data_IF_673062108131
#
_entry.id   IF_673062108131
#
_cell.length_a   1.000
_cell.length_b   1.000
_cell.length_c   1.000
_cell.angle_alpha   90.00
_cell.angle_beta   90.00
_cell.angle_gamma   90.00
#
_symmetry.space_group_name_H-M   'P 1'
#
loop_
_entity.id
_entity.type
_entity.pdbx_description
1 polymer ?
#
# COMPACT_ATOMS: atom_id res chain seq x y z
N UNK A 1 1.22 -18.08 11.40
CA UNK A 1 0.55 -17.01 12.00
C UNK A 1 0.21 -15.62 11.09
N UNK A 2 -1.38 -15.19 11.08
CA UNK A 2 -1.46 -14.50 9.72
C UNK A 2 -2.09 -13.35 10.63
N UNK A 3 -1.04 -12.09 9.73
CA UNK A 3 -1.79 -10.34 10.61
C UNK A 3 -2.37 -9.56 9.47
N UNK A 4 -3.36 -9.23 9.68
CA UNK A 4 -3.87 -8.67 8.82
C UNK A 4 -3.35 -6.82 8.69
N UNK A 5 -3.48 -5.87 7.75
CA UNK A 5 -3.24 -4.72 7.93
C UNK A 5 -4.45 -3.97 7.08
N UNK A 6 -4.99 -2.85 7.71
CA UNK A 6 -5.60 -1.66 6.72
C UNK A 6 -5.13 -0.83 6.51
N UNK A 7 -4.94 0.00 5.58
CA UNK A 7 -4.49 0.61 5.08
C UNK A 7 -5.86 2.05 4.57
N UNK A 8 -5.36 2.74 5.23
CA UNK A 8 -6.43 3.70 4.55
C UNK A 8 -5.00 5.16 4.19
N UNK A 9 -5.32 5.46 2.86
CA UNK A 9 -4.65 6.55 2.38
C UNK A 9 -5.04 8.18 2.79
N UNK A 10 -3.88 8.81 3.21
CA UNK A 10 -4.28 10.15 2.93
C UNK A 10 -2.98 10.83 2.30
N UNK A 11 -3.08 11.42 1.39
CA UNK A 11 -1.78 11.62 0.46
C UNK A 11 -2.28 13.18 -0.37
N UNK A 12 -1.62 13.77 -1.19
CA UNK A 12 -2.10 15.05 -1.77
C UNK A 12 -2.33 14.37 -3.37
N UNK A 13 -3.34 14.26 -3.63
CA UNK A 13 -4.13 13.65 -4.62
C UNK A 13 -3.84 14.30 -6.08
N UNK A 14 -3.00 15.17 -6.04
CA UNK A 14 -2.57 16.05 -7.51
C UNK A 14 -1.37 15.74 -7.66
N UNK A 15 -0.31 15.20 -6.36
CA UNK A 15 1.01 15.17 -6.90
C UNK A 15 1.73 13.96 -6.51
N UNK A 16 0.98 13.69 -5.52
CA UNK A 16 1.08 12.03 -4.42
C UNK A 16 0.19 10.96 -4.51
N UNK A 17 0.83 9.65 -4.75
CA UNK A 17 0.24 8.39 -4.57
C UNK A 17 0.74 7.16 -3.48
N UNK A 18 0.03 6.37 -2.67
CA UNK A 18 0.41 5.42 -1.50
C UNK A 18 1.04 3.81 -2.32
N UNK A 19 2.44 3.76 -2.33
CA UNK A 19 2.01 2.28 -3.25
C UNK A 19 2.58 1.21 -2.28
N UNK A 20 1.57 -0.21 -2.23
CA UNK A 20 1.51 -1.13 -0.72
C UNK A 20 2.13 -1.92 -1.79
N UNK A 21 2.82 -2.83 -1.27
CA UNK A 21 4.03 -4.09 -2.19
C UNK A 21 3.76 -4.54 -1.27
N UNK A 22 3.16 -6.28 -1.54
CA UNK A 22 3.55 -7.50 -0.69
C UNK A 22 4.44 -8.33 -1.46
N UNK A 23 5.29 -8.86 -0.83
CA UNK A 23 6.21 -9.67 -1.25
C UNK A 23 5.24 -11.10 -2.31
N UNK A 24 5.60 -11.16 -3.60
CA UNK A 24 5.19 -12.39 -3.99
C UNK A 24 3.84 -12.18 -4.61
N UNK A 25 3.41 -10.31 -4.41
CA UNK A 25 2.01 -9.98 -5.04
C UNK A 25 2.66 -8.54 -5.63
N UNK A 26 1.00 -8.32 -6.58
CA UNK A 26 0.78 -7.00 -7.33
C UNK A 26 1.04 -6.27 -6.59
N UNK A 27 1.95 -5.06 -6.73
CA UNK A 27 1.73 -3.43 -6.22
C UNK A 27 0.19 -2.92 -6.16
N UNK A 28 -0.18 -2.55 -5.02
CA UNK A 28 -1.26 -1.70 -5.25
C UNK A 28 -1.02 -0.76 -4.98
N UNK A 29 -1.67 0.53 -6.32
CA UNK A 29 -1.35 1.84 -5.57
C UNK A 29 -2.62 2.41 -5.30
N UNK A 30 -2.79 3.18 -4.01
CA UNK A 30 -4.07 3.75 -3.41
C UNK A 30 -3.49 5.15 -3.82
N UNK A 31 -4.58 6.01 -4.03
CA UNK A 31 -5.38 7.36 -4.26
C UNK A 31 -5.77 8.14 -2.79
N UNK A 32 -5.74 9.61 -2.50
CA UNK A 32 -6.20 9.94 -1.32
C UNK A 32 -7.68 9.29 -1.20
N UNK A 33 -7.75 8.92 0.14
CA UNK A 33 -9.31 8.96 0.45
C UNK A 33 -9.67 7.26 0.06
N UNK A 34 -8.42 6.32 -0.77
CA UNK A 34 -8.47 4.84 -1.01
C UNK A 34 -8.09 4.45 0.60
N UNK A 35 -8.37 2.77 0.65
CA UNK A 35 -7.90 2.11 1.96
C UNK A 35 -7.95 0.62 0.58
N UNK A 36 -7.18 -0.25 1.53
CA UNK A 36 -6.94 -1.51 1.07
C UNK A 36 -6.92 -2.60 2.47
N UNK A 37 -7.15 -3.65 2.40
CA UNK A 37 -6.58 -5.09 3.43
C UNK A 37 -5.48 -5.88 2.90
N UNK A 38 -5.05 -5.61 3.41
CA UNK A 38 -3.66 -6.69 3.03
C UNK A 38 -3.06 -7.98 4.02
N UNK A 39 -2.51 -9.13 3.61
CA UNK A 39 -2.71 -10.13 4.35
C UNK A 39 -1.15 -10.27 4.69
N UNK A 40 -0.22 -10.37 5.59
CA UNK A 40 1.05 -10.97 5.73
C UNK A 40 1.27 -12.17 6.55
N UNK A 41 1.46 -13.58 6.10
CA UNK A 41 1.36 -14.31 5.96
C UNK A 41 3.28 -15.38 5.73
N UNK A 42 3.59 -16.21 6.96
CA UNK A 42 4.74 -16.79 6.70
C UNK A 42 6.35 -15.62 6.44
N UNK A 43 6.86 -15.52 5.80
CA UNK A 43 7.75 -14.67 5.54
C UNK A 43 7.45 -13.79 4.29
N UNK A 44 6.63 -13.06 4.55
CA UNK A 44 6.00 -12.00 3.23
C UNK A 44 5.95 -10.45 4.18
N UNK A 45 6.46 -10.04 3.25
CA UNK A 45 6.66 -8.73 3.89
C UNK A 45 5.59 -7.36 3.50
N UNK A 46 5.82 -6.61 4.32
CA UNK A 46 4.28 -5.83 3.65
C UNK A 46 5.12 -4.16 3.65
N UNK A 47 5.55 -3.52 2.59
CA UNK A 47 5.98 -2.16 2.59
C UNK A 47 5.11 -1.33 2.42
N UNK A 48 4.93 -0.27 2.51
CA UNK A 48 4.07 1.13 2.71
C UNK A 48 5.14 2.12 2.02
N UNK A 49 4.78 2.98 1.12
CA UNK A 49 5.28 4.00 1.07
C UNK A 49 4.46 5.23 0.03
N UNK A 50 4.37 6.51 0.46
CA UNK A 50 4.20 7.73 -0.32
C UNK A 50 4.90 8.09 -1.66
N UNK A 51 4.93 8.10 -2.58
CA UNK A 51 5.48 8.43 -3.68
C UNK A 51 4.99 9.56 -4.77
N UNK A 52 5.82 10.40 -5.46
CA UNK A 52 4.83 11.39 -6.30
C UNK A 52 4.55 10.82 -7.80
N UNK A 53 3.35 10.74 -7.86
CA UNK A 53 3.08 10.68 -9.27
C UNK A 53 3.89 11.00 -10.48
N UNK A 54 3.66 9.50 -11.51
CA UNK A 54 4.46 9.53 -12.78
C UNK A 54 5.95 8.94 -12.40
N UNK A 55 6.74 8.96 -11.07
CA UNK A 55 7.60 8.31 -10.69
C UNK A 55 8.33 7.11 -11.05
#
# INVERSE_FOLDING_TARGET
MTTKVKIDAHCNSETTEVRVKVSGENEQILQDGESAEVHAYDDRVIVIQEVPKGS
#
